data_IF_069207322915
#
_entry.id   IF_069207322915
#
_cell.length_a   1.000
_cell.length_b   1.000
_cell.length_c   1.000
_cell.angle_alpha   90.00
_cell.angle_beta   90.00
_cell.angle_gamma   90.00
#
_symmetry.space_group_name_H-M   'P 1'
#
loop_
_entity.id
_entity.type
_entity.pdbx_description
1 polymer ?
#
# COMPACT_ATOMS: atom_id res chain seq x y z
N UNK A 1 33.00 -6.23 9.06
CA UNK A 1 33.56 -5.65 10.64
C UNK A 1 32.81 -5.97 11.85
N UNK A 2 33.44 -6.13 12.82
CA UNK A 2 33.09 -6.21 14.43
C UNK A 2 32.66 -4.75 14.55
N UNK A 3 31.52 -4.82 15.51
CA UNK A 3 30.78 -4.06 16.29
C UNK A 3 32.12 -3.13 17.10
N UNK A 4 33.00 -4.19 17.69
CA UNK A 4 33.98 -3.47 18.59
C UNK A 4 34.91 -2.36 17.47
N UNK A 5 35.20 -2.91 16.53
CA UNK A 5 35.88 -2.37 15.23
C UNK A 5 35.60 -0.43 14.87
N UNK A 6 34.54 -0.60 15.12
CA UNK A 6 33.49 0.99 14.82
C UNK A 6 34.08 1.33 16.33
N UNK A 7 33.78 0.88 17.46
CA UNK A 7 33.74 1.82 18.44
C UNK A 7 35.28 1.75 19.05
N UNK A 8 36.02 1.08 18.56
CA UNK A 8 38.03 1.55 18.63
C UNK A 8 38.36 2.71 17.62
N UNK A 9 37.61 2.46 16.45
CA UNK A 9 38.17 3.33 15.46
C UNK A 9 37.29 4.59 15.82
N UNK A 10 36.39 4.80 16.37
CA UNK A 10 35.75 6.23 16.77
C UNK A 10 36.42 6.91 17.98
N UNK A 11 36.90 5.92 19.05
CA UNK A 11 37.82 6.58 19.73
C UNK A 11 39.56 7.34 19.59
N UNK A 12 39.92 6.64 18.22
CA UNK A 12 41.02 7.03 18.04
C UNK A 12 41.29 8.48 17.49
N UNK A 13 39.86 9.23 17.05
CA UNK A 13 39.67 10.26 16.63
C UNK A 13 39.43 11.62 17.97
N UNK A 14 39.29 10.75 18.90
CA UNK A 14 39.51 11.79 19.64
C UNK A 14 39.17 13.55 19.77
N UNK A 15 38.09 13.65 20.72
CA UNK A 15 37.57 14.91 21.13
C UNK A 15 36.16 15.02 21.89
N UNK A 16 35.29 13.47 22.02
CA UNK A 16 34.19 14.03 23.26
C UNK A 16 34.28 12.33 23.36
N UNK A 17 33.20 12.23 25.01
CA UNK A 17 33.24 10.89 25.36
C UNK A 17 32.61 10.00 24.21
N UNK A 18 33.52 8.87 23.71
CA UNK A 18 32.69 7.64 22.91
C UNK A 18 31.69 7.02 23.77
N UNK A 19 30.47 7.26 24.22
CA UNK A 19 29.13 6.40 24.48
C UNK A 19 28.66 5.38 23.23
N UNK A 20 29.36 4.21 23.66
CA UNK A 20 29.07 2.63 23.21
C UNK A 20 27.27 2.88 23.03
N UNK A 21 26.99 2.61 21.81
CA UNK A 21 26.08 1.86 21.11
C UNK A 21 25.97 0.57 21.00
N UNK A 22 24.99 -0.38 20.81
CA UNK A 22 24.91 -1.75 21.34
C UNK A 22 23.68 -1.87 19.94
N UNK A 23 23.83 -2.82 19.49
CA UNK A 23 22.62 -2.80 18.32
C UNK A 23 23.18 -4.20 17.67
N UNK A 24 21.26 -5.07 17.60
CA UNK A 24 21.68 -6.45 17.08
C UNK A 24 21.97 -6.91 16.34
N UNK A 25 22.64 -5.60 15.08
CA UNK A 25 22.87 -5.97 13.70
C UNK A 25 22.09 -5.18 13.00
N UNK A 26 22.48 -4.59 11.82
CA UNK A 26 21.79 -4.04 10.71
C UNK A 26 22.84 -4.38 8.88
N UNK A 27 21.53 -4.54 8.41
CA UNK A 27 22.21 -4.60 6.95
C UNK A 27 21.36 -3.68 6.33
N UNK A 28 22.20 -2.64 5.79
CA UNK A 28 22.00 -1.34 4.80
C UNK A 28 22.51 -1.80 3.31
N UNK A 29 22.64 -2.91 3.18
CA UNK A 29 23.32 -2.95 1.89
C UNK A 29 21.58 -3.25 0.70
N UNK A 30 20.42 -2.97 0.90
CA UNK A 30 19.64 -2.77 0.07
C UNK A 30 19.61 -0.94 -0.22
N UNK A 31 20.07 -0.26 0.66
CA UNK A 31 19.63 1.14 0.20
C UNK A 31 21.26 1.38 -0.07
N UNK A 32 22.45 1.03 0.65
CA UNK A 32 23.70 1.30 0.22
C UNK A 32 24.48 1.10 -1.19
N UNK A 33 23.72 -0.12 -1.15
CA UNK A 33 24.86 -1.76 -1.72
C UNK A 33 25.62 -2.10 -1.25
N UNK A 34 26.31 -2.79 -1.87
CA UNK A 34 27.30 -4.15 -1.24
C UNK A 34 28.72 -3.34 -0.52
N UNK A 35 28.90 -2.49 -0.89
CA UNK A 35 29.90 -2.04 -0.20
C UNK A 35 29.69 -1.26 1.07
N UNK A 36 28.62 -1.12 1.19
CA UNK A 36 28.66 -0.83 2.86
C UNK A 36 29.36 -1.41 4.17
N UNK A 37 30.49 -0.73 4.76
CA UNK A 37 31.10 -0.58 6.16
C UNK A 37 30.00 -0.61 7.26
N UNK A 38 28.79 -1.63 7.57
CA UNK A 38 27.96 -1.78 8.54
C UNK A 38 28.08 -2.93 9.27
N UNK A 39 27.84 -3.05 10.20
CA UNK A 39 28.13 -4.11 11.54
C UNK A 39 26.88 -5.20 11.10
N UNK A 40 26.93 -6.17 10.29
CA UNK A 40 25.95 -6.79 9.43
C UNK A 40 26.15 -8.41 10.92
N UNK A 41 24.98 -8.58 11.35
CA UNK A 41 25.04 -9.84 12.29
C UNK A 41 23.77 -10.37 11.86
N UNK A 42 23.42 -11.38 12.17
CA UNK A 42 22.25 -12.21 12.38
C UNK A 42 20.88 -11.84 13.70
N UNK A 43 20.46 -11.18 13.25
CA UNK A 43 19.30 -10.64 14.33
C UNK A 43 18.90 -11.68 15.58
N UNK A 44 19.53 -12.04 16.49
CA UNK A 44 19.16 -13.07 17.60
C UNK A 44 19.52 -12.38 18.71
N UNK A 45 18.77 -12.79 19.82
CA UNK A 45 19.12 -12.67 21.49
C UNK A 45 20.71 -13.14 21.51
N UNK A 46 20.97 -14.10 21.27
CA UNK A 46 21.90 -14.50 21.42
C UNK A 46 23.39 -13.85 21.01
N UNK A 47 23.24 -13.24 19.71
CA UNK A 47 24.14 -12.80 19.31
C UNK A 47 24.02 -11.09 19.86
N UNK A 48 23.08 -10.18 20.22
CA UNK A 48 22.76 -9.14 21.14
C UNK A 48 23.52 -9.28 22.11
N UNK A 49 23.16 -10.14 22.88
CA UNK A 49 23.89 -10.51 24.16
C UNK A 49 25.18 -10.34 24.09
N UNK A 50 25.89 -10.99 23.39
CA UNK A 50 27.09 -11.31 23.28
C UNK A 50 28.00 -9.61 22.85
N UNK A 51 26.96 -8.76 22.43
CA UNK A 51 27.17 -7.83 21.55
C UNK A 51 27.22 -6.60 23.48
N UNK A 52 26.35 -6.75 24.18
CA UNK A 52 26.15 -6.42 25.46
C UNK A 52 27.38 -6.35 26.35
N UNK A 53 27.48 -7.88 26.67
CA UNK A 53 29.17 -8.17 27.12
C UNK A 53 30.07 -7.91 26.42
N UNK A 54 30.45 -7.61 25.57
CA UNK A 54 31.32 -6.48 24.43
C UNK A 54 31.41 -4.87 25.52
N UNK A 55 30.33 -4.93 25.20
CA UNK A 55 30.11 -3.51 25.25
C UNK A 55 30.20 -3.08 26.85
N UNK A 56 29.91 -4.17 27.95
CA UNK A 56 30.00 -3.90 29.44
C UNK A 56 31.44 -4.16 29.55
N UNK A 57 32.26 -4.92 29.36
CA UNK A 57 33.65 -5.57 29.04
C UNK A 57 34.43 -4.31 29.05
N UNK A 58 34.36 -3.25 27.72
CA UNK A 58 34.84 -2.05 27.44
C UNK A 58 34.24 -0.98 28.35
N UNK A 59 33.31 -0.68 28.58
CA UNK A 59 33.00 0.59 30.17
C UNK A 59 33.59 -0.06 30.94
N UNK A 60 33.85 -1.30 31.22
CA UNK A 60 34.42 -1.58 32.80
C UNK A 60 36.13 -1.36 33.34
N UNK A 61 36.59 -1.17 31.47
CA UNK A 61 37.86 -1.14 31.31
C UNK A 61 38.46 0.29 30.66
N UNK A 62 37.06 1.24 30.74
CA UNK A 62 37.31 2.68 30.47
C UNK A 62 37.96 3.38 31.76
N UNK A 63 39.02 3.87 31.73
CA UNK A 63 39.47 4.81 32.93
C UNK A 63 38.96 6.00 33.61
N UNK A 64 38.96 6.47 34.42
CA UNK A 64 38.16 7.85 35.23
C UNK A 64 36.60 7.19 35.37
N UNK A 65 35.39 8.52 34.91
CA UNK A 65 34.25 8.65 35.37
C UNK A 65 33.28 9.07 34.74
N UNK A 66 33.74 9.36 33.07
CA UNK A 66 33.55 10.15 32.11
C UNK A 66 31.96 9.54 31.86
N UNK A 67 30.98 10.15 31.00
CA UNK A 67 29.59 9.49 30.32
C UNK A 67 30.09 8.02 29.36
N UNK A 68 31.25 8.00 28.82
CA UNK A 68 32.04 6.95 28.06
C UNK A 68 32.27 5.50 28.95
N UNK A 69 32.49 6.01 30.34
CA UNK A 69 32.25 4.92 31.51
C UNK A 69 31.06 4.52 31.63
N UNK A 70 30.15 5.62 31.84
CA UNK A 70 28.81 5.78 32.88
C UNK A 70 27.42 4.80 32.13
N UNK A 71 27.56 5.30 30.86
CA UNK A 71 26.39 5.23 29.88
C UNK A 71 26.84 4.69 28.66
N UNK A 72 25.15 3.54 28.21
CA UNK A 72 25.53 2.55 27.09
C UNK A 72 23.83 3.24 26.38
N UNK A 73 23.93 2.99 25.01
CA UNK A 73 22.89 3.38 24.57
C UNK A 73 22.67 2.10 23.49
N UNK A 74 21.14 1.64 23.71
CA UNK A 74 20.84 0.41 23.13
C UNK A 74 20.35 0.81 21.80
N UNK A 75 20.59 1.15 20.14
CA UNK A 75 19.94 1.36 19.12
C UNK A 75 19.24 -0.63 18.68
N UNK A 76 18.22 -0.03 17.43
CA UNK A 76 17.19 0.80 17.73
C UNK A 76 15.90 0.29 18.43
N UNK A 77 15.13 0.94 18.92
CA UNK A 77 14.20 0.41 19.96
C UNK A 77 12.73 -0.62 18.31
N UNK A 78 12.37 0.52 17.62
CA UNK A 78 11.39 0.22 16.93
C UNK A 78 11.54 0.61 15.45
N UNK A 79 12.75 0.12 14.66
CA UNK A 79 12.95 0.22 13.04
C UNK A 79 12.59 -0.47 12.31
N UNK A 80 11.42 -1.74 12.20
CA UNK A 80 11.65 -2.76 11.77
C UNK A 80 11.77 -2.50 9.98
N UNK A 81 11.23 -1.15 9.61
CA UNK A 81 11.79 -1.28 7.97
C UNK A 81 12.92 -1.36 7.76
N UNK A 82 13.72 -1.28 8.60
CA UNK A 82 15.38 -1.50 8.38
C UNK A 82 15.67 -2.74 8.75
N UNK A 83 14.70 -3.69 9.43
CA UNK A 83 15.16 -5.10 10.31
C UNK A 83 15.60 -4.50 11.35
N UNK A 84 15.54 -3.77 12.15
CA UNK A 84 16.29 -3.47 13.55
C UNK A 84 15.54 -3.09 14.47
N UNK A 85 15.16 -3.72 15.45
CA UNK A 85 14.43 -3.73 16.77
C UNK A 85 14.73 -4.38 17.49
N UNK A 86 14.77 -4.06 18.75
CA UNK A 86 14.91 -4.29 20.18
C UNK A 86 13.87 -5.11 21.03
N UNK A 87 12.33 -3.86 21.23
CA UNK A 87 11.55 -3.53 21.50
C UNK A 87 10.65 -5.08 21.70
N UNK A 88 9.83 -5.89 22.32
CA UNK A 88 9.36 -7.35 22.27
C UNK A 88 8.63 -7.61 21.08
N UNK A 89 8.94 -8.76 20.67
CA UNK A 89 8.05 -9.35 19.22
C UNK A 89 7.86 -10.22 19.13
N UNK A 90 6.56 -11.03 18.45
CA UNK A 90 5.94 -12.12 18.72
C UNK A 90 7.54 -13.20 18.09
N UNK A 91 8.09 -13.07 17.15
CA UNK A 91 9.60 -14.03 17.00
C UNK A 91 10.38 -14.35 18.01
N UNK A 92 11.02 -13.66 18.89
CA UNK A 92 11.68 -13.20 19.83
C UNK A 92 11.25 -12.88 21.45
N UNK A 93 10.17 -12.49 21.76
CA UNK A 93 9.34 -12.54 23.07
C UNK A 93 10.39 -11.02 23.49
N UNK A 94 10.51 -11.43 24.96
CA UNK A 94 11.59 -9.81 25.69
C UNK A 94 12.98 -10.82 25.16
N UNK A 95 13.47 -11.16 24.36
CA UNK A 95 14.59 -11.97 24.18
C UNK A 95 15.92 -10.81 24.15
N UNK A 96 15.65 -9.51 23.59
CA UNK A 96 17.22 -8.53 23.46
C UNK A 96 16.58 -8.29 25.08
N UNK A 97 15.44 -7.22 25.20
CA UNK A 97 15.05 -7.15 26.52
C UNK A 97 16.20 -7.59 27.53
N UNK A 98 16.15 -9.01 27.27
CA UNK A 98 16.35 -9.97 28.85
C UNK A 98 17.98 -9.85 28.43
N UNK A 99 18.54 -10.35 27.44
CA UNK A 99 19.85 -9.95 27.27
C UNK A 99 20.56 -9.04 27.83
N UNK A 100 19.65 -7.42 27.60
CA UNK A 100 20.20 -6.33 28.66
C UNK A 100 20.35 -6.33 30.17
N UNK A 101 19.24 -6.89 30.32
CA UNK A 101 18.68 -6.87 31.71
C UNK A 101 19.78 -7.78 32.35
N UNK A 102 20.20 -9.09 31.91
CA UNK A 102 21.15 -10.20 31.85
C UNK A 102 22.46 -9.88 32.25
N UNK A 103 22.87 -8.58 31.43
CA UNK A 103 24.55 -8.05 31.47
C UNK A 103 24.30 -6.52 32.32
N UNK A 104 23.72 -6.02 32.15
CA UNK A 104 23.95 -4.41 32.92
C UNK A 104 23.22 -4.46 34.66
N UNK A 105 22.06 -5.14 34.55
CA UNK A 105 21.13 -5.67 35.78
C UNK A 105 21.28 -7.19 36.14
N UNK A 106 22.52 -7.46 37.01
CA UNK A 106 22.31 -8.90 37.37
C UNK A 106 21.40 -8.99 38.51
N UNK A 107 21.19 -8.10 39.27
CA UNK A 107 20.63 -8.28 40.49
C UNK A 107 19.39 -7.63 40.76
N UNK A 108 18.53 -7.09 39.27
CA UNK A 108 17.09 -6.60 39.13
C UNK A 108 16.34 -7.80 39.65
N UNK A 109 15.02 -7.39 40.36
CA UNK A 109 14.10 -8.41 41.38
C UNK A 109 13.47 -8.55 39.67
N UNK A 110 12.66 -10.34 39.84
CA UNK A 110 12.10 -10.20 38.61
C UNK A 110 10.83 -9.48 38.55
N UNK A 111 10.50 -9.48 37.43
CA UNK A 111 9.62 -8.35 36.14
C UNK A 111 8.79 -9.57 35.80
N UNK A 112 7.38 -8.93 36.02
CA UNK A 112 6.68 -9.52 34.92
C UNK A 112 6.45 -9.07 33.54
N UNK A 113 6.45 -9.79 32.60
CA UNK A 113 6.58 -9.25 31.35
C UNK A 113 5.24 -8.96 30.69
N UNK A 114 4.73 -7.70 30.41
CA UNK A 114 3.12 -7.49 29.95
C UNK A 114 3.55 -7.24 28.27
N UNK A 115 3.16 -8.22 27.25
CA UNK A 115 2.62 -7.69 26.12
C UNK A 115 1.38 -6.55 25.94
N UNK A 116 1.21 -5.76 24.86
CA UNK A 116 0.47 -5.04 23.84
C UNK A 116 -0.91 -5.86 24.27
N UNK A 117 -1.02 -7.54 23.97
CA UNK A 117 -2.14 -8.31 23.93
C UNK A 117 -2.79 -8.50 25.68
N UNK A 118 -1.68 -8.62 26.23
CA UNK A 118 -2.39 -8.59 27.71
C UNK A 118 -3.39 -7.54 28.13
N UNK A 119 -2.78 -6.32 27.32
CA UNK A 119 -3.60 -4.79 27.57
C UNK A 119 -4.72 -5.15 26.70
N UNK A 120 -5.30 -5.88 25.76
CA UNK A 120 -6.00 -6.15 24.63
C UNK A 120 -5.32 -4.88 23.83
N UNK A 121 -4.66 -4.62 23.85
CA UNK A 121 -4.04 -3.77 22.42
C UNK A 121 -3.24 -4.70 21.19
N UNK A 122 -3.11 -3.92 19.99
CA UNK A 122 -2.43 -5.04 18.77
C UNK A 122 -0.73 -4.46 18.80
N UNK A 123 -0.34 -5.86 18.78
CA UNK A 123 1.20 -5.75 18.55
C UNK A 123 1.97 -4.97 17.76
N UNK A 124 3.08 -3.90 17.64
CA UNK A 124 3.37 -3.04 16.90
C UNK A 124 3.91 -3.94 15.26
N UNK A 125 4.30 -4.98 15.46
CA UNK A 125 4.72 -5.71 14.02
C UNK A 125 3.63 -5.74 12.88
N UNK A 126 2.36 -6.02 13.57
CA UNK A 126 1.24 -5.85 13.09
C UNK A 126 0.87 -5.11 11.60
N UNK A 127 1.32 -3.67 12.21
CA UNK A 127 1.19 -2.95 11.05
C UNK A 127 1.99 -3.27 9.40
N UNK A 128 3.35 -3.17 10.52
CA UNK A 128 4.67 -3.80 9.45
C UNK A 128 4.18 -5.20 8.36
N UNK A 129 3.81 -5.72 9.11
CA UNK A 129 3.07 -7.15 8.67
C UNK A 129 2.15 -6.86 7.59
N UNK A 130 0.81 -6.55 7.90
CA UNK A 130 -0.13 -5.99 6.88
C UNK A 130 0.65 -5.41 5.75
N UNK A 131 1.24 -3.98 5.93
CA UNK A 131 1.85 -3.60 5.15
C UNK A 131 2.75 -4.66 4.09
N UNK A 132 3.36 -5.48 4.82
CA UNK A 132 4.54 -6.20 4.28
C UNK A 132 3.46 -7.44 2.90
N UNK A 133 2.28 -7.60 3.59
CA UNK A 133 1.47 -8.57 2.71
C UNK A 133 0.73 -8.18 1.98
N UNK A 134 0.47 -6.73 1.86
CA UNK A 134 0.05 -5.60 0.86
C UNK A 134 1.00 -4.86 -0.05
N UNK A 135 2.34 -5.22 0.30
CA UNK A 135 3.67 -4.74 -0.56
C UNK A 135 4.08 -6.22 -1.45
N UNK A 136 3.62 -6.78 -0.98
CA UNK A 136 3.55 -8.44 -1.50
C UNK A 136 5.13 -8.63 -0.84
N UNK A 137 5.04 -9.62 0.34
CA UNK A 137 6.26 -10.22 0.67
C UNK A 137 6.84 -11.09 -0.49
N UNK A 138 7.77 -10.62 -0.79
CA UNK A 138 8.80 -10.96 -1.99
C UNK A 138 8.09 -11.13 -3.09
N UNK A 139 8.86 -10.76 -4.66
CA UNK A 139 7.96 -10.57 -5.82
C UNK A 139 7.29 -11.39 -6.70
N UNK A 140 7.09 -12.70 -5.78
CA UNK A 140 6.51 -14.45 -5.94
C UNK A 140 5.56 -14.61 -5.97
N UNK A 141 4.74 -14.16 -5.59
CA UNK A 141 3.18 -14.53 -5.09
C UNK A 141 2.75 -14.34 -6.84
N UNK A 142 2.34 -15.43 -7.07
CA UNK A 142 1.65 -15.43 -8.37
C UNK A 142 0.45 -15.22 -8.84
N UNK A 143 -0.07 -14.32 -9.11
CA UNK A 143 -1.10 -13.62 -9.35
C UNK A 143 -2.07 -14.28 -10.32
N UNK A 144 -3.12 -15.00 -9.73
CA UNK A 144 -3.83 -15.69 -11.04
C UNK A 144 -5.29 -14.89 -11.23
N UNK A 145 -6.01 -14.78 -12.47
CA UNK A 145 -6.92 -14.17 -13.00
C UNK A 145 -8.31 -15.45 -12.87
N UNK A 146 -9.04 -15.18 -12.01
CA UNK A 146 -10.30 -16.00 -12.15
C UNK A 146 -11.70 -15.78 -12.25
N UNK A 147 -12.24 -16.23 -13.35
CA UNK A 147 -12.96 -16.65 -14.07
C UNK A 147 -13.67 -14.60 -14.39
N UNK A 148 -11.89 -14.41 -15.53
CA UNK A 148 -12.07 -13.47 -15.95
C UNK A 148 -11.93 -12.04 -14.74
N UNK A 149 -12.01 -12.03 -13.64
CA UNK A 149 -12.25 -11.32 -12.92
C UNK A 149 -10.78 -10.51 -12.41
N UNK A 150 -9.89 -9.46 -12.69
CA UNK A 150 -8.59 -9.11 -12.60
C UNK A 150 -8.55 -8.71 -11.09
N UNK A 151 -9.79 -8.31 -10.32
CA UNK A 151 -9.83 -7.35 -9.09
C UNK A 151 -11.45 -6.84 -8.95
N UNK A 152 -11.37 -6.81 -7.70
CA UNK A 152 -12.67 -6.70 -7.05
C UNK A 152 -12.23 -5.85 -5.57
N UNK A 153 -12.63 -4.76 -5.55
CA UNK A 153 -12.85 -3.72 -3.99
C UNK A 153 -14.19 -3.03 -4.00
N UNK A 154 -14.63 -4.15 -3.22
CA UNK A 154 -15.75 -4.21 -2.48
C UNK A 154 -15.97 -2.69 -1.52
N UNK A 155 -15.06 -2.26 -1.01
CA UNK A 155 -14.98 -1.50 0.15
C UNK A 155 -15.75 -1.93 1.84
N UNK A 156 -16.26 -3.00 1.65
CA UNK A 156 -17.06 -3.72 2.83
C UNK A 156 -16.09 -4.34 3.51
N UNK A 157 -16.46 -3.64 4.83
CA UNK A 157 -15.21 -4.41 5.73
C UNK A 157 -13.64 -4.25 5.80
N UNK A 158 -13.08 -3.20 4.91
CA UNK A 158 -12.17 -2.81 4.75
C UNK A 158 -11.53 -2.61 6.12
N UNK A 159 -10.71 -2.32 6.65
CA UNK A 159 -9.30 -1.22 7.21
C UNK A 159 -9.87 -0.32 7.16
N UNK A 160 -8.98 0.55 8.17
CA UNK A 160 -8.52 2.52 8.18
C UNK A 160 -7.53 2.64 6.43
N UNK A 161 -7.11 1.63 6.42
CA UNK A 161 -5.85 2.42 5.72
C UNK A 161 -5.43 1.54 4.41
N UNK A 162 -6.62 0.34 3.89
CA UNK A 162 -6.83 -0.77 2.81
C UNK A 162 -7.86 -0.90 2.63
N UNK A 163 -8.19 -0.90 1.21
CA UNK A 163 -9.20 -1.18 0.34
C UNK A 163 -8.96 -2.85 -0.07
N UNK A 164 -9.66 -3.72 0.50
CA UNK A 164 -9.30 -5.06 -0.25
C UNK A 164 -9.42 -5.30 -1.82
N UNK A 165 -8.51 -6.49 -1.82
CA UNK A 165 -9.07 -6.93 -3.05
C UNK A 165 -9.94 -8.11 -3.34
N UNK A 166 -10.85 -8.53 -3.56
CA UNK A 166 -11.75 -9.99 -3.16
C UNK A 166 -11.37 -11.07 -4.74
N UNK A 167 -10.85 -10.20 -5.51
CA UNK A 167 -10.69 -11.33 -6.30
C UNK A 167 -8.82 -12.33 -5.97
N UNK A 168 -8.78 -12.81 -6.99
CA UNK A 168 -8.18 -14.55 -6.42
C UNK A 168 -6.73 -13.30 -7.08
N UNK A 169 -5.99 -12.23 -7.50
CA UNK A 169 -5.13 -11.36 -7.83
C UNK A 169 -4.53 -10.35 -6.54
N UNK A 170 -5.56 -10.59 -5.48
CA UNK A 170 -5.18 -9.96 -4.31
C UNK A 170 -4.42 -8.06 -4.91
N UNK A 171 -4.94 -7.31 -5.92
CA UNK A 171 -4.63 -6.05 -5.48
C UNK A 171 -4.95 -4.69 -4.61
N UNK A 172 -4.81 -5.13 -3.49
CA UNK A 172 -5.08 -4.85 -2.43
C UNK A 172 -4.92 -3.15 -2.63
N UNK A 173 -5.65 -1.96 -2.19
CA UNK A 173 -5.23 -0.70 -2.35
C UNK A 173 -5.07 -0.04 -1.22
N UNK A 174 -3.89 1.32 -0.74
CA UNK A 174 -3.93 1.89 -0.27
C UNK A 174 -5.15 3.66 0.14
N UNK A 175 -5.35 3.50 1.29
CA UNK A 175 -6.79 4.21 1.33
C UNK A 175 -5.90 5.64 1.42
N UNK A 176 -6.07 6.62 1.26
CA UNK A 176 -5.23 8.26 0.86
C UNK A 176 -6.93 8.78 1.44
N UNK A 177 -6.84 9.28 2.51
CA UNK A 177 -8.00 10.15 3.05
C UNK A 177 -9.04 10.13 2.50
N UNK A 178 -9.63 8.72 2.71
CA UNK A 178 -11.14 8.36 2.31
C UNK A 178 -11.77 8.02 3.60
N UNK A 179 -12.91 7.94 3.37
CA UNK A 179 -14.20 8.22 4.34
C UNK A 179 -14.85 6.83 3.83
N UNK A 180 -15.62 6.28 4.50
CA UNK A 180 -16.78 5.75 4.16
C UNK A 180 -17.98 5.72 4.83
N UNK A 181 -19.31 5.25 3.52
CA UNK A 181 -20.51 5.99 3.67
C UNK A 181 -21.16 4.89 3.46
N UNK A 182 -23.00 4.55 3.93
CA UNK A 182 -23.66 3.66 3.34
C UNK A 182 -23.56 3.48 1.79
N UNK A 183 -23.60 1.91 1.26
CA UNK A 183 -23.24 1.39 -0.21
C UNK A 183 -24.24 1.52 -0.99
N UNK A 184 -24.15 0.87 -1.95
CA UNK A 184 -25.05 0.37 -2.96
C UNK A 184 -25.17 -0.88 -1.87
N UNK A 185 -24.22 -1.64 -1.79
CA UNK A 185 -24.12 -2.75 -1.12
C UNK A 185 -23.33 -2.52 -0.11
N UNK A 186 -23.88 -2.81 1.21
CA UNK A 186 -22.92 -2.98 2.59
C UNK A 186 -22.47 -1.28 2.87
N UNK A 187 -20.91 -1.44 2.36
CA UNK A 187 -20.18 0.27 2.55
C UNK A 187 -19.14 0.51 1.32
N UNK A 188 -20.05 1.99 1.13
CA UNK A 188 -18.92 2.47 -0.15
C UNK A 188 -17.70 3.26 0.57
N UNK A 189 -16.83 3.44 -0.50
CA UNK A 189 -15.81 4.89 -0.15
C UNK A 189 -16.54 5.72 -0.82
N UNK A 190 -16.60 6.78 -0.10
CA UNK A 190 -16.25 8.28 -0.13
C UNK A 190 -15.97 9.04 -0.45
N UNK A 191 -15.82 9.27 -1.68
CA UNK A 191 -14.85 10.00 -2.68
C UNK A 191 -15.06 11.43 -1.94
N UNK A 192 -14.61 12.31 -1.04
CA UNK A 192 -14.51 14.31 -0.41
C UNK A 192 -12.72 14.52 -0.84
N UNK A 193 -12.64 14.37 -1.70
CA UNK A 193 -11.15 14.46 -1.41
C UNK A 193 -9.86 13.12 -0.91
N UNK A 194 -10.49 12.08 -1.14
CA UNK A 194 -9.54 10.71 -0.57
C UNK A 194 -9.53 10.15 -2.11
N UNK A 195 -8.78 9.03 -1.62
CA UNK A 195 -8.36 8.09 -3.11
C UNK A 195 -7.65 6.89 -2.60
N UNK A 196 -7.71 5.85 -3.82
CA UNK A 196 -7.11 4.65 -3.01
C UNK A 196 -5.79 4.44 -3.87
N UNK A 197 -4.65 4.07 -3.96
CA UNK A 197 -3.85 3.94 -4.51
C UNK A 197 -3.33 2.09 -4.66
N UNK A 198 -3.70 1.12 -5.65
CA UNK A 198 -3.53 -0.19 -6.21
C UNK A 198 -2.57 -0.41 -6.51
N UNK A 199 -1.27 0.31 -6.32
CA UNK A 199 0.00 -0.10 -7.34
C UNK A 199 -0.40 -0.39 -9.17
N UNK A 200 1.04 -0.79 -9.44
CA UNK A 200 1.36 -1.21 -11.25
C UNK A 200 1.43 -2.94 -11.14
N UNK A 201 0.73 -3.24 -12.06
CA UNK A 201 0.88 -5.29 -12.64
C UNK A 201 0.76 -4.95 -14.00
N UNK A 202 1.30 -5.88 -14.61
CA UNK A 202 0.99 -5.61 -16.43
C UNK A 202 -0.61 -6.85 -16.30
N UNK A 203 -1.26 -7.36 -15.34
CA UNK A 203 -2.50 -7.89 -14.89
C UNK A 203 -3.67 -6.34 -15.32
N UNK A 204 -3.13 -5.48 -14.50
CA UNK A 204 -4.27 -4.47 -14.75
C UNK A 204 -4.34 -3.55 -16.16
N UNK A 205 -3.62 -3.80 -17.20
CA UNK A 205 -3.47 -3.79 -18.90
C UNK A 205 -3.78 -5.24 -19.69
N UNK A 206 -5.19 -5.57 -19.71
CA UNK A 206 -5.52 -6.66 -20.42
C UNK A 206 -5.30 -6.37 -21.71
N UNK A 207 -4.66 -7.58 -22.15
CA UNK A 207 -4.45 -7.38 -23.81
C UNK A 207 -5.62 -7.82 -24.63
N UNK A 208 -6.57 -8.65 -24.13
CA UNK A 208 -8.22 -9.09 -25.03
C UNK A 208 -9.02 -8.57 -25.12
N UNK A 209 -9.09 -7.92 -23.71
CA UNK A 209 -10.15 -6.44 -23.38
C UNK A 209 -10.22 -6.09 -22.19
N UNK A 210 -11.09 -5.40 -22.09
CA UNK A 210 -11.32 -4.89 -20.66
C UNK A 210 -12.93 -4.64 -20.46
N UNK A 211 -13.45 -4.75 -19.32
CA UNK A 211 -14.32 -3.99 -18.39
C UNK A 211 -14.17 -3.68 -17.74
N UNK A 212 -14.41 -2.36 -16.76
CA UNK A 212 -14.74 -1.61 -15.31
C UNK A 212 -16.21 -1.28 -15.13
N UNK A 213 -16.33 -1.74 -13.98
CA UNK A 213 -17.37 -1.49 -13.69
C UNK A 213 -17.54 -1.04 -12.49
N UNK A 214 -18.48 -0.50 -11.66
CA UNK A 214 -19.22 0.09 -10.69
C UNK A 214 -20.18 0.85 -10.68
N UNK A 215 -20.47 0.61 -9.06
CA UNK A 215 -21.91 1.39 -8.32
C UNK A 215 -21.05 2.88 -8.24
N UNK A 216 -22.02 3.76 -8.36
CA UNK A 216 -21.69 4.94 -7.95
C UNK A 216 -22.32 5.87 -7.71
N UNK A 217 -22.61 6.94 -6.69
CA UNK A 217 -23.21 8.12 -6.48
C UNK A 217 -22.72 9.67 -6.55
N UNK A 218 -23.11 10.06 -7.54
CA UNK A 218 -22.44 11.37 -7.69
C UNK A 218 -23.46 12.40 -6.77
N UNK A 219 -22.50 13.30 -6.15
CA UNK A 219 -22.87 14.00 -4.90
C UNK A 219 -22.79 15.59 -5.50
N UNK A 220 -22.18 15.89 -6.82
CA UNK A 220 -22.12 17.01 -7.28
C UNK A 220 -23.06 17.17 -8.86
N UNK A 221 -23.23 17.99 -9.79
CA UNK A 221 -23.66 18.45 -10.50
C UNK A 221 -22.11 19.23 -11.53
N UNK A 222 -22.43 18.58 -12.82
CA UNK A 222 -21.14 19.44 -13.85
C UNK A 222 -19.69 19.18 -13.09
N UNK A 223 -19.72 18.05 -12.78
CA UNK A 223 -18.22 17.16 -12.76
C UNK A 223 -17.56 17.33 -13.43
N UNK A 224 -16.33 17.43 -14.16
CA UNK A 224 -15.33 17.41 -14.74
C UNK A 224 -14.03 17.46 -14.33
N UNK A 225 -13.41 16.65 -15.36
CA UNK A 225 -11.52 15.82 -15.18
C UNK A 225 -12.00 15.11 -13.57
N UNK A 226 -13.06 14.64 -13.24
CA UNK A 226 -13.51 14.07 -11.79
C UNK A 226 -13.15 12.17 -12.16
N UNK A 227 -12.51 11.60 -11.71
CA UNK A 227 -11.87 10.23 -11.89
C UNK A 227 -12.76 9.21 -10.70
N UNK A 228 -13.33 8.15 -11.31
CA UNK A 228 -13.83 6.93 -10.58
C UNK A 228 -12.51 5.78 -10.91
N UNK A 229 -11.74 5.84 -12.40
CA UNK A 229 -10.77 4.86 -11.83
C UNK A 229 -10.10 5.59 -13.10
N UNK A 230 -8.94 5.47 -12.25
CA UNK A 230 -7.78 5.83 -13.54
C UNK A 230 -6.22 5.16 -13.61
N UNK A 231 -6.09 4.34 -14.61
CA UNK A 231 -4.63 3.68 -15.20
C UNK A 231 -4.09 4.62 -15.84
N UNK A 232 -4.29 5.57 -16.70
CA UNK A 232 -3.52 6.41 -17.54
C UNK A 232 -2.24 7.23 -16.94
N UNK A 233 -1.06 6.30 -17.55
CA UNK A 233 0.03 7.54 -16.53
C UNK A 233 0.67 8.02 -17.75
N UNK A 234 0.22 8.33 -18.81
CA UNK A 234 0.49 8.89 -20.24
C UNK A 234 -0.62 9.69 -21.30
N UNK A 235 0.06 10.50 -22.14
CA UNK A 235 -1.54 11.02 -23.03
C UNK A 235 -1.81 9.96 -23.62
N UNK A 236 -1.11 8.47 -23.80
CA UNK A 236 -1.60 7.53 -24.64
C UNK A 236 -1.89 6.00 -24.19
N UNK A 237 -1.52 6.12 -22.96
CA UNK A 237 -1.23 4.73 -22.27
C UNK A 237 -2.71 4.31 -21.22
N UNK A 238 -2.93 3.34 -20.54
CA UNK A 238 -4.10 2.87 -19.66
C UNK A 238 -5.40 3.23 -19.88
N UNK A 239 -6.25 3.05 -19.35
CA UNK A 239 -7.64 3.60 -19.38
C UNK A 239 -7.84 4.64 -18.22
N UNK A 240 -9.12 4.96 -18.37
CA UNK A 240 -9.86 5.71 -17.14
C UNK A 240 -11.55 5.66 -17.52
N UNK A 241 -12.05 5.75 -16.22
CA UNK A 241 -13.66 6.22 -16.35
C UNK A 241 -13.74 7.25 -15.00
N UNK A 242 -14.63 8.12 -15.27
CA UNK A 242 -14.93 9.59 -15.06
C UNK A 242 -16.29 10.12 -15.49
N UNK A 243 -15.86 11.42 -15.26
CA UNK A 243 -16.94 12.69 -15.66
C UNK A 243 -16.12 13.81 -16.33
N UNK A 244 -16.73 14.30 -17.37
CA UNK A 244 -16.52 15.00 -18.22
C UNK A 244 -17.33 16.14 -18.49
N UNK A 245 -17.66 17.52 -18.42
CA UNK A 245 -18.62 18.26 -18.57
C UNK A 245 -19.59 17.64 -18.07
N UNK A 246 -20.27 16.93 -17.17
CA UNK A 246 -21.12 16.75 -15.81
C UNK A 246 -21.92 15.49 -16.58
N UNK A 247 -20.79 14.95 -17.74
CA UNK A 247 -21.33 13.21 -18.04
C UNK A 247 -20.26 12.06 -17.72
N UNK A 248 -20.85 10.83 -17.86
CA UNK A 248 -20.35 9.93 -17.96
C UNK A 248 -18.94 9.81 -19.00
N UNK A 249 -17.61 9.23 -19.13
CA UNK A 249 -16.69 9.29 -19.75
C UNK A 249 -15.92 8.19 -19.68
N UNK A 250 -15.74 7.36 -20.71
CA UNK A 250 -14.77 6.32 -20.87
C UNK A 250 -13.66 6.68 -21.92
N UNK A 251 -12.47 6.25 -21.49
CA UNK A 251 -11.09 6.53 -22.53
C UNK A 251 -10.20 5.43 -22.25
N UNK A 252 -10.10 5.02 -23.21
CA UNK A 252 -8.80 4.71 -23.96
C UNK A 252 -7.91 5.23 -25.02
N UNK A 253 -6.88 6.03 -24.36
CA UNK A 253 -6.03 6.52 -24.96
C UNK A 253 -5.09 5.46 -25.70
N UNK A 254 -4.82 6.19 -27.17
CA UNK A 254 -4.18 5.72 -28.28
C UNK A 254 -2.94 7.15 -29.07
N UNK A 255 -4.00 8.06 -28.66
CA UNK A 255 -2.95 9.20 -29.45
C UNK A 255 -3.16 10.25 -28.88
N UNK A 256 -2.04 11.30 -28.08
CA UNK A 256 -3.01 12.02 -27.73
C UNK A 256 -4.48 12.62 -28.07
N UNK A 257 -5.12 13.37 -27.21
CA UNK A 257 -6.55 14.35 -27.18
C UNK A 257 -7.59 13.29 -27.77
N UNK A 258 -7.27 12.25 -27.98
CA UNK A 258 -8.05 11.45 -28.73
C UNK A 258 -9.54 10.28 -28.67
N UNK A 259 -9.28 10.40 -27.30
CA UNK A 259 -9.94 9.33 -26.71
C UNK A 259 -11.39 9.16 -26.11
N UNK A 260 -11.80 10.24 -26.02
CA UNK A 260 -13.09 10.60 -24.83
C UNK A 260 -14.12 9.93 -25.60
N UNK A 261 -14.98 8.88 -25.19
CA UNK A 261 -16.41 8.35 -25.36
C UNK A 261 -17.13 8.96 -24.47
N UNK A 262 -18.24 9.92 -24.38
CA UNK A 262 -19.12 10.26 -23.30
C UNK A 262 -20.40 10.12 -23.79
N UNK A 263 -21.08 9.94 -22.67
CA UNK A 263 -22.43 9.88 -22.17
C UNK A 263 -23.50 11.15 -23.27
N UNK A 264 -24.24 10.53 -23.61
CA UNK A 264 -25.12 11.90 -24.70
C UNK A 264 -25.50 12.90 -23.28
N UNK A 265 -26.33 12.58 -22.47
CA UNK A 265 -26.89 13.11 -20.99
C UNK A 265 -25.77 13.23 -19.86
N UNK A 266 -26.44 14.32 -19.12
CA UNK A 266 -25.47 14.23 -17.45
C UNK A 266 -26.38 13.78 -16.52
N UNK A 267 -25.54 12.50 -15.32
CA UNK A 267 -26.17 12.01 -14.99
C UNK A 267 -26.62 12.87 -13.29
N UNK A 268 -27.77 12.42 -13.20
CA UNK A 268 -28.28 12.80 -11.39
C UNK A 268 -27.77 12.92 -10.67
N UNK A 269 -27.87 13.55 -9.53
CA UNK A 269 -26.98 13.85 -8.37
C UNK A 269 -28.08 12.54 -7.52
N UNK A 270 -27.12 12.07 -6.29
CA UNK A 270 -27.71 11.58 -4.62
C UNK A 270 -28.45 10.43 -5.29
N UNK A 271 -28.65 9.73 -6.68
CA UNK A 271 -29.03 7.99 -6.73
C UNK A 271 -27.67 7.83 -6.95
N UNK A 272 -27.78 6.59 -6.38
CA UNK A 272 -26.94 4.92 -6.83
C UNK A 272 -27.23 4.62 -7.98
N UNK A 273 -25.98 4.57 -9.31
CA UNK A 273 -25.74 4.05 -10.43
C UNK A 273 -25.23 3.19 -10.63
N UNK A 274 -25.74 2.07 -11.67
CA UNK A 274 -24.34 1.01 -12.12
C UNK A 274 -23.76 1.52 -13.37
N UNK A 275 -22.41 1.98 -13.82
CA UNK A 275 -21.83 2.34 -15.03
C UNK A 275 -20.80 1.33 -14.95
N UNK A 276 -20.85 0.69 -16.25
CA UNK A 276 -19.99 -0.12 -16.99
C UNK A 276 -19.34 0.50 -18.07
N UNK A 277 -18.27 0.01 -18.28
CA UNK A 277 -16.99 0.63 -19.40
C UNK A 277 -16.29 -0.33 -19.98
N UNK A 278 -16.82 -1.08 -21.46
CA UNK A 278 -16.09 -2.62 -22.24
C UNK A 278 -15.43 -1.68 -23.14
N UNK A 279 -14.10 -2.16 -23.98
CA UNK A 279 -13.56 -2.35 -24.76
C UNK A 279 -13.18 -3.80 -25.03
N UNK A 280 -13.38 -4.16 -26.59
CA UNK A 280 -13.13 -5.63 -27.24
C UNK A 280 -11.66 -5.03 -27.68
N UNK A 281 -10.85 -3.74 -27.78
CA UNK A 281 -9.90 -3.74 -28.37
C UNK A 281 -10.40 -3.28 -29.77
N UNK A 282 -11.65 -3.15 -30.48
CA UNK A 282 -12.49 -3.04 -31.55
C UNK A 282 -13.38 -1.31 -31.36
N UNK A 283 -14.02 -1.57 -30.05
CA UNK A 283 -15.16 -0.35 -30.13
C UNK A 283 -14.88 -0.22 -27.97
N UNK A 284 -15.30 1.10 -28.07
CA UNK A 284 -15.25 1.22 -26.41
C UNK A 284 -17.02 1.59 -26.65
N UNK A 285 -17.51 0.75 -25.58
CA UNK A 285 -19.03 0.91 -25.47
C UNK A 285 -18.95 1.30 -23.46
N UNK A 286 -19.89 2.13 -23.53
CA UNK A 286 -20.57 2.96 -22.25
C UNK A 286 -21.92 2.41 -22.01
N UNK A 287 -22.15 1.63 -20.91
CA UNK A 287 -23.73 1.29 -19.91
C UNK A 287 -24.32 2.31 -18.46
N UNK A 288 -24.92 3.03 -18.62
CA UNK A 288 -25.57 3.27 -17.32
C UNK A 288 -26.75 2.68 -17.27
N UNK A 289 -27.02 1.91 -16.02
CA UNK A 289 -28.25 1.26 -15.53
C UNK A 289 -28.06 0.36 -16.23
N UNK A 290 -27.16 -0.79 -17.07
CA UNK A 290 -27.69 -1.53 -17.61
C UNK A 290 -28.22 -1.58 -19.03
N UNK A 291 -28.34 -0.05 -19.31
CA UNK A 291 -28.24 0.34 -21.00
C UNK A 291 -27.37 1.09 -21.76
N UNK A 292 -26.93 0.59 -22.84
CA UNK A 292 -25.78 1.24 -23.59
C UNK A 292 -25.70 2.50 -24.01
N UNK A 293 -25.27 3.59 -23.47
CA UNK A 293 -25.30 4.87 -23.56
C UNK A 293 -24.28 5.66 -24.57
N UNK A 294 -23.54 5.00 -25.29
CA UNK A 294 -22.99 5.64 -26.13
C UNK A 294 -21.60 4.25 -26.75
N UNK A 295 -21.21 4.63 -27.64
CA UNK A 295 -20.07 3.48 -28.39
C UNK A 295 -19.40 4.10 -29.44
N UNK A 296 -18.24 4.18 -29.45
CA UNK A 296 -17.00 4.41 -30.24
C UNK A 296 -16.14 3.63 -31.12
N UNK A 297 -15.88 2.93 -32.40
CA UNK A 297 -14.96 2.31 -32.70
C UNK A 297 -13.62 3.00 -32.52
N UNK A 298 -12.84 1.99 -32.37
CA UNK A 298 -11.14 2.05 -32.02
C UNK A 298 -10.53 0.97 -31.96
N UNK A 299 -9.76 0.78 -32.81
CA UNK A 299 -8.80 -0.58 -32.87
C UNK A 299 -7.49 -0.63 -32.16
N UNK A 300 -7.16 -1.42 -31.60
CA UNK A 300 -5.65 -1.69 -31.05
C UNK A 300 -6.05 -2.35 -29.54
N UNK A 301 -5.38 -3.06 -29.53
CA UNK A 301 -4.54 -3.34 -27.48
C UNK A 301 -4.69 -1.96 -26.79
N UNK A 302 -4.94 -1.98 -25.69
CA UNK A 302 -4.85 -0.79 -24.42
C UNK A 302 -2.96 -0.90 -24.56
N UNK A 303 -2.75 0.32 -24.79
CA UNK A 303 -0.77 0.32 -24.29
C UNK A 303 -0.72 0.34 -22.89
N UNK A 304 -0.03 -0.35 -22.26
CA UNK A 304 0.13 -0.28 -20.88
C UNK A 304 0.69 1.09 -20.25
N UNK A 305 0.68 1.24 -19.02
CA UNK A 305 1.35 2.74 -18.22
C UNK A 305 2.50 2.74 -17.73
N UNK A 306 2.20 1.50 -17.33
CA UNK A 306 3.77 1.14 -16.00
C UNK A 306 2.91 2.47 -14.82
N UNK A 307 1.77 2.68 -15.00
CA UNK A 307 1.49 3.75 -14.13
C UNK A 307 0.53 3.06 -12.88
N UNK A 308 0.57 3.98 -11.84
CA UNK A 308 -0.45 3.40 -10.77
C UNK A 308 -1.97 3.04 -11.01
N UNK A 309 -2.55 2.09 -11.02
CA UNK A 309 -3.69 2.10 -10.61
C UNK A 309 -4.89 3.03 -9.33
N UNK A 310 -5.33 3.84 -10.13
CA UNK A 310 -5.86 5.18 -8.54
C UNK A 310 -7.56 4.91 -8.95
N UNK A 311 -8.24 4.66 -7.49
CA UNK A 311 -9.76 4.49 -7.64
C UNK A 311 -10.24 6.07 -6.66
N UNK A 312 -11.13 6.85 -7.37
CA UNK A 312 -11.30 8.14 -6.57
C UNK A 312 -10.93 9.43 -7.18
N UNK A 313 -9.74 9.19 -7.68
CA UNK A 313 -8.76 10.29 -8.27
C UNK A 313 -8.02 10.11 -9.67
N UNK A 314 -7.68 11.07 -10.41
CA UNK A 314 -6.39 10.81 -11.11
C UNK A 314 -5.41 10.30 -10.86
N UNK A 315 -4.91 10.33 -9.67
CA UNK A 315 -3.59 10.00 -9.08
C UNK A 315 -3.78 10.10 -7.35
N UNK A 316 -3.10 9.43 -6.93
CA UNK A 316 -2.85 9.99 -5.33
C UNK A 316 -2.20 11.01 -5.27
N UNK A 317 -3.19 11.65 -4.27
CA UNK A 317 -2.87 13.11 -3.73
C UNK A 317 -2.55 14.11 -4.77
N UNK A 318 -3.15 13.59 -5.87
CA UNK A 318 -3.87 15.05 -6.51
C UNK A 318 -4.83 16.07 -6.07
N UNK A 319 -4.49 17.44 -6.52
CA UNK A 319 -5.15 18.31 -5.84
C UNK A 319 -6.87 18.77 -5.85
N UNK A 320 -7.05 18.03 -7.70
CA UNK A 320 -8.68 18.61 -7.91
C UNK A 320 -9.13 17.70 -8.94
N UNK A 321 -8.42 16.80 -8.95
CA UNK A 321 -9.28 15.64 -9.98
C UNK A 321 -9.85 14.54 -9.53
N UNK A 322 -10.17 14.96 -7.92
CA UNK A 322 -11.05 13.66 -7.85
C UNK A 322 -12.45 13.43 -7.94
N UNK A 323 -13.16 12.59 -7.49
CA UNK A 323 -14.40 11.82 -7.89
C UNK A 323 -15.08 12.76 -6.95
N UNK A 324 -16.30 13.50 -7.08
CA UNK A 324 -16.75 14.06 -5.46
C UNK A 324 -18.37 12.90 -5.81
N UNK A 325 -18.50 12.28 -4.45
CA UNK A 325 -19.72 10.92 -4.69
C UNK A 325 -19.13 10.49 -4.04
N UNK A 326 -19.92 9.16 -4.00
CA UNK A 326 -19.33 7.50 -3.49
C UNK A 326 -19.22 6.90 -4.57
N UNK A 327 -18.62 5.68 -4.46
CA UNK A 327 -17.85 4.39 -5.71
C UNK A 327 -18.34 2.97 -4.35
N UNK A 328 -18.21 1.93 -5.31
CA UNK A 328 -19.03 0.98 -4.58
C UNK A 328 -18.57 -0.34 -5.34
N UNK A 329 -18.48 -1.35 -4.95
CA UNK A 329 -18.45 -2.56 -5.84
C UNK A 329 -17.53 -2.51 -6.55
N UNK A 330 -16.12 -1.55 -6.68
CA UNK A 330 -15.10 -1.15 -8.50
C UNK A 330 -14.49 -2.82 -8.91
N UNK A 331 -15.06 -3.26 -10.38
CA UNK A 331 -14.29 -4.49 -10.50
C UNK A 331 -13.66 -4.29 -11.88
N UNK A 332 -13.07 -5.09 -12.23
CA UNK A 332 -11.95 -4.86 -13.00
C UNK A 332 -12.00 -6.32 -13.94
N UNK A 333 -12.52 -6.58 -15.09
CA UNK A 333 -12.49 -7.31 -16.10
C UNK A 333 -11.57 -7.62 -17.18
N UNK A 334 -10.87 -8.73 -17.56
CA UNK A 334 -9.54 -8.85 -18.41
C UNK A 334 -10.46 -9.51 -19.60
N UNK A 335 -11.96 -8.87 -19.84
CA UNK A 335 -12.51 -8.96 -21.36
C UNK A 335 -13.36 -8.01 -21.25
N UNK A 336 -13.77 -7.51 -22.54
CA UNK A 336 -15.26 -7.14 -22.54
C UNK A 336 -16.53 -7.96 -22.29
N UNK A 337 -17.50 -7.13 -21.43
CA UNK A 337 -18.59 -8.23 -21.31
C UNK A 337 -19.94 -7.89 -22.50
N UNK A 338 -20.47 -8.25 -22.64
CA UNK A 338 -21.57 -8.36 -23.69
C UNK A 338 -22.96 -7.54 -23.62
N UNK A 339 -23.60 -7.00 -24.23
CA UNK A 339 -25.20 -5.77 -23.61
C UNK A 339 -25.65 -6.95 -22.35
N UNK A 340 -26.02 -8.29 -22.56
CA UNK A 340 -26.95 -8.92 -21.63
C UNK A 340 -26.35 -9.29 -20.04
N UNK A 341 -24.67 -9.53 -20.44
CA UNK A 341 -24.25 -9.96 -19.31
C UNK A 341 -23.87 -8.02 -18.47
N UNK A 342 -24.04 -7.19 -18.77
CA UNK A 342 -23.70 -6.01 -18.16
C UNK A 342 -25.23 -5.48 -17.70
N UNK A 343 -26.57 -5.94 -18.30
CA UNK A 343 -27.82 -5.84 -18.07
C UNK A 343 -28.02 -6.89 -16.54
N UNK A 344 -27.25 -7.78 -16.48
CA UNK A 344 -27.75 -9.18 -15.74
C UNK A 344 -26.51 -8.30 -14.44
N UNK A 345 -25.53 -7.89 -14.40
CA UNK A 345 -24.81 -7.46 -13.21
C UNK A 345 -25.66 -6.03 -13.14
N UNK A 346 -25.96 -5.10 -13.99
CA UNK A 346 -26.57 -3.91 -12.90
C UNK A 346 -27.54 -3.82 -12.82
N UNK A 347 -28.39 -5.32 -12.80
CA UNK A 347 -29.38 -5.83 -11.26
C UNK A 347 -29.40 -6.55 -10.26
N UNK A 348 -27.93 -7.04 -10.61
CA UNK A 348 -26.91 -8.09 -9.18
C UNK A 348 -26.79 -6.62 -8.15
N UNK A 349 -27.29 -5.96 -7.33
CA UNK A 349 -26.99 -5.22 -6.56
C UNK A 349 -27.77 -5.25 -5.50
#
# INVERSE_FOLDING_TARGET
>A
LGEESVWRGKREIGALPDIIDVMMGWDPRPWHGKTTASYQAPASPEVFREACRRAKTMLDATPGNGLDKRVVVFDNWCEFGEGHYLEPVSGFGFGYVDAIKEVFCPDAPPCRDITPEDVGLEPPERAYRARREILGGFPDRQRTVVDHLVGWWSFDRDDENVAWDRSACAFNGWKHRTKTTEGRVGSAMLCDGGSVRVGAHKLLWPTEGVTVELWFRADEPNQSDRWMVNSVGAANTGYRLGFSGGKLCWQVPKTPWSHLLAAPDPVGVGSWHHVAATYDNTTLRLYLDGREVGSLERGGPINPADATLCLGSYAEGHSHAFFQGAIDEVRLLDRALTPDEVLARSQAG
#
